data_IF_223063118040
#
_entry.id   IF_223063118040
#
_cell.length_a   1.000
_cell.length_b   1.000
_cell.length_c   1.000
_cell.angle_alpha   90.00
_cell.angle_beta   90.00
_cell.angle_gamma   90.00
#
_symmetry.space_group_name_H-M   'P 1'
#
loop_
_entity.id
_entity.type
_entity.pdbx_description
1 polymer ?
#
# COMPACT_ATOMS: atom_id res chain seq x y z
N UNK A 1 -19.00 -15.19 -20.40
CA UNK A 1 -18.13 -14.19 -21.18
C UNK A 1 -17.23 -14.26 -19.66
N UNK A 2 -15.99 -13.96 -20.17
CA UNK A 2 -15.11 -13.57 -18.73
C UNK A 2 -14.79 -12.15 -18.70
N UNK A 3 -15.08 -11.80 -17.68
CA UNK A 3 -14.86 -10.08 -17.27
C UNK A 3 -13.72 -9.65 -17.27
N UNK A 4 -12.66 -9.09 -17.83
CA UNK A 4 -11.25 -8.71 -17.31
C UNK A 4 -11.19 -6.99 -16.82
N UNK A 5 -10.87 -7.43 -15.55
CA UNK A 5 -10.80 -5.95 -14.92
C UNK A 5 -9.38 -5.58 -15.05
N UNK A 6 -9.38 -4.14 -16.31
CA UNK A 6 -7.44 -3.77 -16.73
C UNK A 6 -7.48 -3.17 -15.48
N UNK A 7 -6.60 -3.26 -14.53
CA UNK A 7 -6.26 -2.36 -13.34
C UNK A 7 -4.56 -1.82 -14.27
N UNK A 8 -4.62 -0.54 -14.11
CA UNK A 8 -3.66 0.13 -14.29
C UNK A 8 -2.88 1.03 -12.38
N UNK A 9 -1.35 0.75 -12.26
CA UNK A 9 -0.82 1.19 -11.34
C UNK A 9 -0.54 2.68 -11.28
N UNK A 10 -1.22 3.34 -10.83
CA UNK A 10 -1.17 4.63 -10.74
C UNK A 10 -1.36 5.29 -9.23
N UNK A 11 -1.18 6.92 -9.41
CA UNK A 11 -0.59 7.68 -8.27
C UNK A 11 -0.95 9.28 -8.01
N UNK A 12 -1.86 9.36 -7.29
CA UNK A 12 -1.81 10.91 -7.20
C UNK A 12 -0.72 11.60 -7.01
N UNK A 13 -0.28 12.84 -8.05
CA UNK A 13 0.97 13.32 -7.29
C UNK A 13 -0.02 14.13 -5.61
N UNK A 14 -0.51 15.24 -5.77
CA UNK A 14 -1.21 15.33 -4.47
C UNK A 14 -2.42 14.46 -3.84
N UNK A 15 -2.10 14.38 -2.74
CA UNK A 15 -3.59 13.42 -2.08
C UNK A 15 -4.63 14.59 -1.87
N UNK A 16 -4.57 15.28 -1.48
CA UNK A 16 -5.54 16.31 -0.76
C UNK A 16 -5.57 18.14 -1.35
N UNK A 17 -6.57 18.64 -1.08
CA UNK A 17 -6.67 19.68 -1.45
C UNK A 17 -7.83 20.25 -0.07
N UNK A 18 -8.05 21.73 -0.28
CA UNK A 18 -8.61 22.33 0.54
C UNK A 18 -10.08 21.70 0.91
N UNK A 19 -10.38 20.94 2.46
CA UNK A 19 -11.70 20.06 3.03
C UNK A 19 -11.62 19.03 1.95
N UNK A 20 -10.84 17.82 1.51
CA UNK A 20 -10.64 17.18 0.39
C UNK A 20 -9.01 16.04 0.95
N UNK A 21 -9.21 14.86 1.07
CA UNK A 21 -8.23 13.75 1.35
C UNK A 21 -8.44 12.91 0.54
N UNK A 22 -7.93 12.40 -0.25
CA UNK A 22 -7.91 11.19 -0.66
C UNK A 22 -6.81 9.61 -0.22
N UNK A 23 -7.45 8.59 -0.38
CA UNK A 23 -6.37 7.54 0.38
C UNK A 23 -7.16 6.26 -0.15
N UNK A 24 -6.22 5.52 0.08
CA UNK A 24 -6.68 4.05 -0.50
C UNK A 24 -6.51 4.26 -1.90
N UNK A 25 -7.06 3.09 -2.69
CA UNK A 25 -7.20 2.97 -3.95
C UNK A 25 -7.04 4.65 -4.69
N UNK A 26 -7.82 5.51 -3.87
CA UNK A 26 -9.05 6.46 -4.45
C UNK A 26 -7.18 7.73 -4.74
N UNK A 27 -6.68 7.20 -4.26
CA UNK A 27 -5.06 8.12 -4.07
C UNK A 27 -4.33 7.16 -5.03
N UNK A 28 -4.15 5.86 -4.63
CA UNK A 28 -3.10 5.20 -5.95
C UNK A 28 -4.03 3.78 -5.89
N UNK A 29 -4.35 3.71 -7.16
CA UNK A 29 -4.40 1.88 -7.80
C UNK A 29 -2.84 1.35 -7.58
N UNK A 30 -3.84 0.17 -7.35
CA UNK A 30 -2.49 -0.85 -7.08
C UNK A 30 -2.86 -2.05 -7.96
N UNK A 31 -1.68 -2.69 -8.35
CA UNK A 31 -1.59 -4.01 -9.04
C UNK A 31 -2.44 -5.12 -7.99
N UNK A 32 -2.99 -5.88 -8.63
CA UNK A 32 -3.41 -7.54 -7.56
C UNK A 32 -2.39 -7.92 -7.16
N UNK A 33 -1.11 -8.09 -7.89
CA UNK A 33 -0.07 -8.84 -7.60
C UNK A 33 0.54 -8.98 -5.73
N UNK A 34 0.55 -9.81 -5.21
CA UNK A 34 0.69 -10.22 -3.79
C UNK A 34 -0.53 -9.60 -2.69
N UNK A 35 -1.81 -9.10 -3.07
CA UNK A 35 -3.10 -8.61 -2.31
C UNK A 35 -2.23 -7.94 -1.54
N UNK A 36 -1.75 -7.09 -1.85
CA UNK A 36 -1.20 -6.05 -0.52
C UNK A 36 -1.88 -4.76 -0.74
N UNK A 37 -2.83 -4.07 -1.48
CA UNK A 37 -3.95 -2.95 -1.92
C UNK A 37 -4.55 -2.69 -0.50
N UNK A 38 -5.25 -3.92 0.19
CA UNK A 38 -6.28 -3.79 1.01
C UNK A 38 -5.19 -3.19 2.45
N UNK A 39 -4.54 -3.54 2.56
CA UNK A 39 -3.05 -3.61 4.02
C UNK A 39 -2.81 -2.17 3.60
N UNK A 40 -2.63 -1.63 2.48
CA UNK A 40 -1.64 -0.12 2.40
C UNK A 40 -3.50 0.92 2.69
N UNK A 41 -4.20 0.35 2.41
CA UNK A 41 -4.79 1.09 2.02
C UNK A 41 -5.72 1.71 3.29
N UNK A 42 -5.86 0.73 4.39
CA UNK A 42 -5.92 0.52 6.14
C UNK A 42 -4.94 1.16 6.51
N UNK A 43 -3.45 1.19 6.08
CA UNK A 43 -2.49 2.09 6.68
C UNK A 43 -2.90 3.16 6.60
N UNK A 44 -3.40 3.50 5.40
CA UNK A 44 -3.74 5.23 4.99
C UNK A 44 -5.22 5.64 6.26
N UNK A 45 -5.61 4.85 6.06
CA UNK A 45 -7.06 4.93 6.86
C UNK A 45 -6.58 5.43 8.73
N UNK A 46 -5.71 4.74 9.08
CA UNK A 46 -4.81 4.16 10.61
C UNK A 46 -4.27 5.66 10.46
N UNK A 47 -3.34 5.95 9.46
CA UNK A 47 -2.70 7.70 9.40
C UNK A 47 -3.68 8.30 9.43
N UNK A 48 -4.62 8.78 8.56
CA UNK A 48 -5.53 9.66 8.52
C UNK A 48 -6.20 9.98 10.12
N UNK A 49 -6.08 8.94 10.71
CA UNK A 49 -7.53 9.14 11.60
C UNK A 49 -6.15 9.53 12.90
N UNK A 50 -4.75 8.64 13.02
CA UNK A 50 -4.11 9.32 13.68
C UNK A 50 -3.39 10.72 14.00
N UNK A 51 -3.74 11.34 12.08
CA UNK A 51 -2.98 13.03 12.20
C UNK A 51 -4.45 14.21 12.24
N UNK A 52 -5.72 13.10 12.17
CA UNK A 52 -6.86 14.19 12.15
C UNK A 52 -7.73 14.01 12.41
N UNK A 53 -7.94 13.10 13.51
CA UNK A 53 -9.20 12.66 14.23
C UNK A 53 -9.33 13.77 15.66
N UNK A 54 -7.99 14.18 16.71
CA UNK A 54 -7.99 15.44 17.54
C UNK A 54 -8.37 17.07 16.47
N UNK A 55 -7.69 16.81 15.39
CA UNK A 55 -7.85 18.26 14.80
C UNK A 55 -9.27 18.83 14.29
N UNK A 56 -10.07 17.31 13.57
CA UNK A 56 -11.14 18.00 12.89
C UNK A 56 -11.75 17.82 14.60
N UNK A 57 -11.72 17.11 15.56
CA UNK A 57 -12.95 17.61 16.87
C UNK A 57 -12.49 18.76 17.77
N UNK A 58 -12.00 19.85 16.90
CA UNK A 58 -12.24 21.34 17.36
C UNK A 58 -12.16 21.65 16.38
N UNK A 59 -12.20 21.55 14.94
CA UNK A 59 -12.72 22.47 14.01
C UNK A 59 -12.16 22.02 12.72
N UNK A 60 -12.62 22.87 11.53
CA UNK A 60 -11.78 22.57 10.16
C UNK A 60 -10.48 21.95 10.45
N UNK A 61 -9.94 20.95 9.22
CA UNK A 61 -8.71 21.07 9.69
C UNK A 61 -8.14 21.95 8.48
N UNK A 62 -6.76 22.41 8.13
CA UNK A 62 -5.99 23.03 7.42
C UNK A 62 -5.22 22.20 6.60
N UNK A 63 -4.87 22.57 5.22
CA UNK A 63 -4.16 21.68 4.20
C UNK A 63 -2.74 21.45 4.74
N UNK A 64 -1.92 21.65 5.62
CA UNK A 64 -0.66 20.90 6.29
C UNK A 64 -1.11 19.41 7.44
N UNK A 65 -2.00 19.66 7.70
CA UNK A 65 -2.84 18.19 8.36
C UNK A 65 -3.02 17.33 7.48
N UNK A 66 -3.62 17.67 6.20
CA UNK A 66 -3.70 17.04 4.97
C UNK A 66 -2.44 16.38 4.20
N UNK A 67 -1.79 17.20 4.23
CA UNK A 67 -0.22 16.94 3.85
C UNK A 67 0.84 16.27 4.74
N UNK A 68 0.37 16.25 5.94
CA UNK A 68 1.00 15.69 6.46
C UNK A 68 0.88 13.82 6.58
N UNK A 69 -0.39 13.84 6.20
CA UNK A 69 -0.70 12.15 5.92
C UNK A 69 0.00 11.62 4.43
N UNK A 70 -0.19 12.71 3.47
CA UNK A 70 0.43 12.14 2.29
C UNK A 70 1.99 12.00 2.64
N UNK A 71 2.86 12.55 3.46
CA UNK A 71 4.27 13.16 3.53
C UNK A 71 4.09 11.34 4.43
N UNK A 72 3.25 10.73 5.22
CA UNK A 72 3.70 9.49 5.80
C UNK A 72 3.52 8.61 5.41
N UNK A 73 2.62 8.58 4.42
CA UNK A 73 2.19 7.50 3.70
C UNK A 73 2.98 7.38 2.18
N UNK A 74 3.09 8.32 1.79
CA UNK A 74 3.49 8.63 0.63
C UNK A 74 5.01 7.21 -0.32
N UNK A 75 5.92 8.02 0.81
CA UNK A 75 6.63 6.68 0.98
C UNK A 75 7.07 5.17 0.65
N UNK A 76 5.70 4.49 1.61
CA UNK A 76 5.76 2.75 1.97
C UNK A 76 4.57 2.91 0.77
N UNK A 77 3.78 3.04 -0.24
CA UNK A 77 2.82 3.38 -1.18
C UNK A 77 4.21 3.40 -2.68
N UNK A 78 4.97 4.44 -2.58
CA UNK A 78 6.50 4.19 -3.73
C UNK A 78 6.71 3.07 -3.73
N UNK A 79 7.14 2.68 -2.27
CA UNK A 79 8.21 1.47 -2.71
C UNK A 79 7.64 0.23 -3.04
N UNK A 80 5.82 -0.56 -1.99
CA UNK A 80 5.41 -1.32 -2.75
C UNK A 80 5.14 -0.82 -4.25
N UNK A 81 4.28 -0.08 -4.95
CA UNK A 81 3.96 -0.36 -6.31
C UNK A 81 5.55 -0.77 -6.87
N UNK A 82 6.42 0.27 -6.18
CA UNK A 82 7.70 -0.92 -7.13
C UNK A 82 7.95 -1.73 -7.47
N UNK A 83 7.94 -2.40 -5.85
CA UNK A 83 8.07 -3.91 -5.99
C UNK A 83 6.83 -4.37 -6.92
N UNK A 84 5.53 -4.19 -6.69
CA UNK A 84 4.93 -5.21 -7.66
C UNK A 84 4.98 -4.88 -8.71
N UNK A 85 5.62 -3.83 -9.64
CA UNK A 85 5.23 -3.47 -10.71
C UNK A 85 6.86 -4.54 -11.06
N UNK A 86 7.84 -4.37 -10.29
CA UNK A 86 9.35 -5.10 -10.46
C UNK A 86 8.25 -7.21 -10.91
N UNK A 87 7.65 -7.19 -9.44
CA UNK A 87 7.35 -8.87 -9.88
C UNK A 87 6.32 -8.97 -10.95
N UNK A 88 5.67 -8.17 -11.20
CA UNK A 88 4.89 -8.21 -12.82
C UNK A 88 5.31 -8.61 -13.82
N UNK A 89 6.24 -7.47 -14.38
CA UNK A 89 7.45 -7.75 -15.15
C UNK A 89 8.45 -8.82 -15.22
N UNK A 90 9.52 -9.10 -14.16
CA UNK A 90 10.43 -9.98 -14.19
C UNK A 90 9.66 -11.29 -13.87
N UNK A 91 8.64 -11.66 -13.52
CA UNK A 91 8.01 -12.96 -13.26
C UNK A 91 6.98 -13.26 -13.60
N UNK A 92 5.60 -12.45 -13.45
CA UNK A 92 4.73 -13.23 -14.07
C UNK A 92 4.58 -13.05 -15.56
N UNK A 93 5.24 -11.52 -15.93
CA UNK A 93 4.82 -11.61 -17.70
C UNK A 93 6.18 -12.47 -18.56
N UNK A 94 6.87 -13.07 -17.29
CA UNK A 94 8.28 -14.19 -18.29
C UNK A 94 7.46 -15.33 -18.22
N UNK A 95 6.63 -16.22 -17.13
CA UNK A 95 6.07 -17.31 -16.81
C UNK A 95 4.91 -17.41 -17.86
N UNK A 96 4.15 -16.28 -17.68
CA UNK A 96 3.18 -16.40 -19.17
C UNK A 96 3.64 -16.23 -20.83
N UNK A 97 4.23 -15.55 -20.72
CA UNK A 97 5.35 -15.31 -22.01
C UNK A 97 6.12 -16.65 -22.66
N UNK A 98 5.83 -17.33 -22.00
CA UNK A 98 6.62 -18.98 -22.64
C UNK A 98 7.88 -19.06 -23.23
N UNK A 99 8.41 -17.84 -23.07
CA UNK A 99 9.96 -17.45 -23.85
C UNK A 99 10.94 -18.29 -23.33
N UNK A 100 11.25 -18.46 -22.28
CA UNK A 100 12.39 -19.01 -21.15
C UNK A 100 12.41 -20.40 -20.19
N UNK A 101 13.61 -21.57 -20.42
CA UNK A 101 13.36 -22.28 -19.04
C UNK A 101 12.94 -21.74 -18.21
N UNK A 102 12.38 -21.87 -16.70
CA UNK A 102 11.77 -21.63 -15.69
C UNK A 102 12.81 -21.75 -14.35
N UNK A 103 13.90 -21.03 -14.81
CA UNK A 103 14.84 -20.75 -13.98
C UNK A 103 15.13 -20.16 -13.15
N UNK A 104 14.48 -20.70 -11.52
CA UNK A 104 14.07 -19.81 -10.59
C UNK A 104 14.89 -18.61 -9.84
N UNK A 105 14.73 -17.21 -10.41
CA UNK A 105 16.04 -16.51 -10.00
C UNK A 105 16.32 -16.51 -8.76
N UNK A 106 17.83 -16.05 -8.75
CA UNK A 106 18.26 -16.43 -7.37
C UNK A 106 17.69 -16.12 -5.74
N UNK A 107 16.94 -14.97 -5.56
CA UNK A 107 16.02 -14.54 -4.52
C UNK A 107 15.36 -15.76 -4.27
N UNK A 108 14.54 -16.24 -5.13
CA UNK A 108 13.81 -17.82 -5.17
C UNK A 108 14.45 -18.80 -4.89
N UNK A 109 15.55 -18.98 -5.26
CA UNK A 109 16.47 -19.96 -4.62
C UNK A 109 16.92 -19.76 -3.30
N UNK A 110 17.31 -18.81 -3.02
CA UNK A 110 17.51 -18.21 -1.77
C UNK A 110 16.19 -18.19 -0.67
N UNK A 111 15.26 -17.99 -1.05
CA UNK A 111 14.14 -17.99 -0.23
C UNK A 111 13.97 -19.99 -0.17
N UNK A 112 13.41 -20.42 -1.08
CA UNK A 112 13.69 -21.98 -1.04
C UNK A 112 14.56 -22.70 0.14
N UNK A 113 15.70 -22.09 -0.36
CA UNK A 113 17.18 -22.92 0.34
C UNK A 113 16.57 -22.35 2.15
N UNK A 114 16.26 -21.41 2.48
CA UNK A 114 16.81 -20.59 4.37
C UNK A 114 14.62 -20.32 4.20
N UNK A 115 14.82 -21.17 5.32
CA UNK A 115 13.38 -21.02 5.59
C UNK A 115 13.22 -19.88 6.60
N UNK A 116 14.25 -19.26 7.45
CA UNK A 116 14.08 -18.06 7.87
C UNK A 116 13.82 -16.47 6.63
N UNK A 117 14.62 -17.12 5.49
CA UNK A 117 14.14 -15.78 4.14
C UNK A 117 12.43 -15.56 4.18
N UNK A 118 12.24 -16.68 4.24
CA UNK A 118 10.16 -17.19 3.79
C UNK A 118 9.46 -16.00 4.72
N UNK A 119 10.05 -15.46 6.50
CA UNK A 119 9.28 -15.24 7.11
C UNK A 119 9.02 -13.63 6.45
N UNK A 120 10.11 -12.97 5.40
CA UNK A 120 10.06 -11.58 5.16
C UNK A 120 9.39 -11.44 4.39
N UNK A 121 9.27 -11.64 2.62
CA UNK A 121 8.20 -11.36 1.99
C UNK A 121 6.54 -11.69 2.88
N UNK A 122 6.48 -12.99 3.47
CA UNK A 122 4.79 -13.05 4.30
C UNK A 122 4.68 -12.25 5.13
N UNK A 123 5.32 -11.15 5.93
CA UNK A 123 5.64 -10.11 6.48
C UNK A 123 5.41 -8.85 5.78
N UNK A 124 6.23 -8.60 4.87
CA UNK A 124 5.94 -7.72 3.74
C UNK A 124 4.34 -7.43 3.41
N UNK A 125 3.69 -9.05 2.80
CA UNK A 125 2.73 -9.06 2.50
C UNK A 125 2.16 -8.85 3.51
N UNK A 126 1.43 -9.18 4.22
CA UNK A 126 0.36 -9.24 5.54
C UNK A 126 0.97 -8.18 6.32
N UNK A 127 1.72 -7.59 6.88
CA UNK A 127 2.27 -6.58 7.83
C UNK A 127 2.31 -4.98 6.74
N UNK A 128 2.66 -5.44 5.75
CA UNK A 128 3.28 -3.99 5.04
C UNK A 128 5.05 -3.20 5.71
N UNK A 129 5.46 -2.26 4.66
CA UNK A 129 6.73 -1.86 4.75
C UNK A 129 6.93 -1.12 5.93
N UNK A 130 6.10 -0.30 6.23
CA UNK A 130 5.51 1.23 7.86
C UNK A 130 4.17 0.65 8.05
N UNK A 131 4.19 -0.42 8.80
CA UNK A 131 2.56 -0.70 9.46
C UNK A 131 2.47 0.96 10.66
N UNK A 132 1.07 1.32 10.10
CA UNK A 132 0.91 2.65 11.52
C UNK A 132 -0.11 1.45 12.53
N UNK A 133 -0.25 2.10 13.71
CA UNK A 133 -0.58 1.78 14.89
C UNK A 133 -1.62 2.82 15.36
N UNK A 134 -2.99 2.47 15.57
CA UNK A 134 -3.82 3.10 15.94
C UNK A 134 -3.48 4.04 17.63
N UNK A 135 -3.92 5.21 17.21
CA UNK A 135 -3.00 6.19 18.37
C UNK A 135 -3.88 7.36 18.98
N UNK A 136 -4.80 7.78 17.86
CA UNK A 136 -6.35 8.52 18.47
C UNK A 136 -6.79 7.96 19.37
N UNK A 137 -7.36 8.62 20.72
CA UNK A 137 -7.99 8.33 21.70
C UNK A 137 -9.18 7.86 20.80
N UNK A 138 -9.67 6.41 21.26
CA UNK A 138 -11.48 6.10 20.31
C UNK A 138 -12.08 7.55 21.58
N UNK A 139 -12.69 8.90 20.88
CA UNK A 139 -13.35 9.40 21.94
C UNK A 139 -14.83 8.16 21.33
N UNK A 140 -14.83 7.94 23.06
CA UNK A 140 -16.62 7.05 23.08
C UNK A 140 -17.37 7.65 22.97
N UNK A 141 -18.03 7.71 21.92
CA UNK A 141 -19.47 8.74 21.73
C UNK A 141 -20.40 7.43 22.73
N UNK A 142 -20.31 8.76 24.32
CA UNK A 142 -21.40 8.23 24.99
C UNK A 142 -22.66 8.65 24.22
N UNK A 143 -23.37 7.33 24.12
CA UNK A 143 -25.35 7.52 23.33
C UNK A 143 -25.85 7.45 24.94
#
# INVERSE_FOLDING_TARGET
DVKLLTVQVDRLAQWWRSGLLCIGDAAHAMSPVGGVGINLALQDAVAAANVLAAPLSQGPVGVEELRRVQRRRELPTRITQWLQVMIQRRVIARILGGTAPLTPPLPLRLLARFALLRRIPARLIGIGIRPEHLRSPVRRTSA
#
